data_IF_415125440406
#
_entry.id   IF_415125440406
#
_cell.length_a   1.000
_cell.length_b   1.000
_cell.length_c   1.000
_cell.angle_alpha   90.00
_cell.angle_beta   90.00
_cell.angle_gamma   90.00
#
_symmetry.space_group_name_H-M   'P 1'
#
loop_
_entity.id
_entity.type
_entity.pdbx_description
1 polymer ?
#
# COMPACT_ATOMS: atom_id res chain seq x y z
N UNK A 1 25.74 3.87 -23.78
CA UNK A 1 25.11 4.67 -22.41
C UNK A 1 23.56 5.24 -22.22
N UNK A 2 22.38 4.93 -23.90
CA UNK A 2 21.36 5.38 -23.90
C UNK A 2 20.70 4.26 -23.08
N UNK A 3 20.78 3.04 -23.72
CA UNK A 3 19.82 1.93 -22.80
C UNK A 3 19.03 2.13 -21.36
N UNK A 4 19.90 3.12 -20.18
CA UNK A 4 19.30 3.63 -19.00
C UNK A 4 18.06 4.67 -19.18
N UNK A 5 18.76 5.88 -19.78
CA UNK A 5 17.38 6.88 -20.32
C UNK A 5 16.46 6.80 -20.91
N UNK A 6 16.76 5.80 -22.04
CA UNK A 6 15.88 4.96 -22.79
C UNK A 6 14.51 4.61 -22.01
N UNK A 7 14.95 3.35 -21.19
CA UNK A 7 14.36 3.17 -19.80
C UNK A 7 13.46 4.03 -19.32
N UNK A 8 13.89 4.83 -18.44
CA UNK A 8 13.54 6.27 -17.69
C UNK A 8 12.74 6.75 -18.34
N UNK A 9 13.04 7.84 -19.55
CA UNK A 9 11.66 8.26 -20.32
C UNK A 9 10.75 7.40 -20.63
N UNK A 10 10.99 5.78 -21.32
CA UNK A 10 9.52 5.22 -21.10
C UNK A 10 8.75 4.92 -19.96
N UNK A 11 9.66 5.05 -18.67
CA UNK A 11 8.77 4.59 -17.47
C UNK A 11 7.98 5.93 -17.42
N UNK A 12 8.73 7.26 -17.51
CA UNK A 12 8.15 8.45 -17.02
C UNK A 12 6.97 8.86 -18.35
N UNK A 13 6.81 8.20 -19.25
CA UNK A 13 6.24 8.18 -20.65
C UNK A 13 4.89 7.54 -20.49
N UNK A 14 4.99 6.49 -19.64
CA UNK A 14 3.79 5.46 -19.08
C UNK A 14 3.57 6.15 -18.05
N UNK A 15 3.92 6.70 -17.10
CA UNK A 15 3.30 7.38 -15.87
C UNK A 15 2.40 8.46 -16.19
N UNK A 16 3.19 8.97 -17.21
CA UNK A 16 2.66 10.65 -17.92
C UNK A 16 0.97 10.47 -18.65
N UNK A 17 1.07 9.15 -19.09
CA UNK A 17 -0.27 8.67 -19.75
C UNK A 17 -0.90 8.26 -18.95
N UNK A 18 -0.89 7.86 -17.53
CA UNK A 18 -1.84 6.92 -16.30
C UNK A 18 -2.30 8.20 -16.30
N UNK A 19 -1.38 9.24 -15.28
CA UNK A 19 -1.92 10.24 -14.94
C UNK A 19 -2.36 11.30 -15.45
N UNK A 20 -2.23 10.91 -17.28
CA UNK A 20 -3.17 12.12 -17.98
C UNK A 20 -4.93 11.64 -18.01
N UNK A 21 -5.45 10.29 -17.16
CA UNK A 21 -6.50 10.08 -16.97
C UNK A 21 -7.29 10.98 -16.10
N UNK A 22 -6.35 11.65 -15.22
CA UNK A 22 -6.86 12.04 -14.02
C UNK A 22 -6.88 14.15 -14.83
N UNK A 23 -7.80 14.36 -14.68
CA UNK A 23 -8.44 15.87 -15.08
C UNK A 23 -8.07 16.80 -14.66
N UNK A 24 -7.77 16.92 -12.98
CA UNK A 24 -6.94 17.58 -12.08
C UNK A 24 -6.10 17.84 -12.40
N UNK A 25 -4.93 17.13 -12.67
CA UNK A 25 -3.73 16.98 -13.10
C UNK A 25 -3.23 17.70 -14.46
N UNK A 26 -4.03 17.30 -15.23
CA UNK A 26 -3.94 18.02 -16.22
C UNK A 26 -3.95 19.61 -16.83
N UNK A 27 -5.07 20.12 -16.06
CA UNK A 27 -5.45 21.16 -15.60
C UNK A 27 -4.28 21.75 -14.53
N UNK A 28 -3.78 21.48 -13.80
CA UNK A 28 -2.32 21.62 -13.25
C UNK A 28 -1.07 21.96 -13.83
N UNK A 29 -1.04 21.08 -14.55
CA UNK A 29 0.17 20.85 -15.43
C UNK A 29 -0.23 22.10 -16.46
N UNK A 30 -1.25 22.63 -17.27
CA UNK A 30 -1.56 23.52 -17.97
C UNK A 30 -1.28 25.06 -17.39
N UNK A 31 -1.59 25.16 -16.22
CA UNK A 31 -1.29 26.29 -15.82
C UNK A 31 -0.22 26.48 -14.88
N UNK A 32 0.74 25.84 -14.56
CA UNK A 32 1.81 25.73 -13.68
C UNK A 32 2.97 25.57 -14.40
N UNK A 33 2.78 25.44 -15.87
CA UNK A 33 3.78 24.60 -17.15
C UNK A 33 4.77 23.54 -16.51
N UNK A 34 4.84 22.99 -15.51
CA UNK A 34 5.22 21.88 -15.17
C UNK A 34 4.55 20.83 -15.33
N UNK A 35 5.49 19.69 -16.08
CA UNK A 35 4.77 18.04 -15.71
C UNK A 35 4.23 17.52 -14.99
N UNK A 36 2.84 16.85 -15.21
CA UNK A 36 2.59 16.13 -14.12
C UNK A 36 3.14 15.06 -13.25
N UNK A 37 4.13 14.66 -14.08
CA UNK A 37 4.56 13.45 -13.49
C UNK A 37 5.99 14.24 -12.82
N UNK A 38 6.83 14.79 -12.81
CA UNK A 38 7.50 15.76 -11.94
C UNK A 38 6.62 15.92 -10.43
N UNK A 39 5.10 16.45 -10.89
CA UNK A 39 5.08 16.56 -9.24
C UNK A 39 4.33 15.66 -8.53
N UNK A 40 4.00 14.73 -8.85
CA UNK A 40 3.69 13.63 -8.48
C UNK A 40 5.13 12.54 -7.38
N UNK A 41 5.94 12.41 -8.61
CA UNK A 41 7.17 12.38 -7.75
C UNK A 41 7.59 13.17 -6.99
N UNK A 42 8.03 14.57 -7.12
CA UNK A 42 8.51 14.86 -5.92
C UNK A 42 7.50 15.07 -4.71
N UNK A 43 5.53 15.08 -4.30
CA UNK A 43 5.15 14.73 -3.63
C UNK A 43 5.37 13.34 -3.16
N UNK A 44 5.54 11.77 -4.19
CA UNK A 44 5.86 10.83 -3.45
C UNK A 44 6.92 11.00 -2.85
N UNK A 45 8.27 11.29 -3.12
CA UNK A 45 9.52 11.25 -2.69
C UNK A 45 9.49 12.70 -1.47
N UNK A 46 8.96 13.08 -1.43
CA UNK A 46 8.48 14.29 0.13
C UNK A 46 7.53 13.58 0.48
N UNK A 47 6.98 12.71 0.31
CA UNK A 47 6.24 11.80 1.03
C UNK A 47 6.82 10.95 1.95
N UNK A 48 7.96 10.41 1.40
CA UNK A 48 8.45 9.15 1.49
C UNK A 48 10.19 9.96 2.56
N UNK A 49 10.67 11.15 2.50
CA UNK A 49 11.43 12.08 3.02
C UNK A 49 10.52 12.38 4.04
N UNK A 50 9.65 12.55 4.76
CA UNK A 50 8.95 12.55 5.82
C UNK A 50 8.66 11.85 7.02
N UNK A 51 8.50 10.67 6.00
CA UNK A 51 8.42 9.09 6.62
C UNK A 51 9.56 8.58 7.32
N UNK A 52 11.04 8.82 6.47
CA UNK A 52 12.55 8.30 6.55
C UNK A 52 12.57 9.32 8.02
N UNK A 53 12.51 10.75 7.78
CA UNK A 53 13.11 11.48 8.74
C UNK A 53 12.03 11.58 10.49
N UNK A 54 10.96 10.12 9.91
CA UNK A 54 10.07 10.26 10.98
C UNK A 54 9.34 11.59 11.40
N UNK A 55 9.10 12.61 10.14
CA UNK A 55 8.29 14.06 10.45
C UNK A 55 6.63 13.18 10.38
N UNK A 56 5.91 12.90 11.58
CA UNK A 56 4.37 12.87 11.66
C UNK A 56 4.55 11.11 10.99
N UNK A 57 5.40 10.33 11.29
CA UNK A 57 5.72 9.07 10.71
C UNK A 57 4.43 7.58 11.05
N UNK A 58 4.03 8.01 12.00
CA UNK A 58 2.52 7.19 12.39
C UNK A 58 1.53 7.53 11.33
N UNK A 59 1.10 8.61 11.31
CA UNK A 59 0.19 9.50 10.62
C UNK A 59 0.13 8.98 9.04
N UNK A 60 1.30 9.67 8.48
CA UNK A 60 2.12 8.95 7.35
C UNK A 60 1.79 7.59 6.67
N UNK A 61 2.07 7.37 7.15
CA UNK A 61 2.29 5.12 7.09
C UNK A 61 0.72 4.83 7.41
N UNK A 62 0.21 5.19 8.48
CA UNK A 62 -1.21 4.66 8.88
C UNK A 62 -2.63 5.35 7.50
N UNK A 63 -2.12 6.66 7.05
CA UNK A 63 -2.95 6.89 6.10
C UNK A 63 -2.58 6.58 4.85
N UNK A 64 -1.18 6.14 4.59
CA UNK A 64 -0.52 5.36 3.35
C UNK A 64 -1.70 3.97 3.34
N UNK A 65 -1.59 3.22 4.35
CA UNK A 65 -2.08 1.91 4.88
C UNK A 65 -3.21 1.63 4.64
N UNK A 66 -4.10 3.06 4.77
CA UNK A 66 -5.47 3.14 4.83
C UNK A 66 -5.83 3.67 3.33
N UNK A 67 -5.35 4.59 2.51
CA UNK A 67 -6.56 5.27 1.47
C UNK A 67 -5.76 4.83 0.08
N UNK A 68 -4.60 4.13 -0.10
CA UNK A 68 -4.20 3.21 -0.95
C UNK A 68 -4.87 1.83 -1.61
N UNK A 69 -5.11 1.11 -0.03
CA UNK A 69 -6.07 0.23 -0.49
C UNK A 69 -7.67 0.15 -0.58
N UNK A 70 -7.80 1.46 0.57
CA UNK A 70 -9.58 2.02 0.74
C UNK A 70 -9.84 2.21 -0.91
N UNK A 71 -9.02 2.89 -1.67
CA UNK A 71 -9.16 3.04 -2.66
C UNK A 71 -9.48 2.20 -3.77
N UNK A 72 -8.78 0.79 -4.13
CA UNK A 72 -8.79 0.04 -4.33
C UNK A 72 -9.83 -0.84 -3.97
N UNK A 73 -10.17 -1.31 -2.86
CA UNK A 73 -11.08 -1.91 -2.51
C UNK A 73 -13.08 -1.04 -2.67
N UNK A 74 -12.78 0.15 -2.99
CA UNK A 74 -13.95 0.90 -3.47
C UNK A 74 -14.11 0.63 -4.53
N UNK A 75 -12.99 0.68 -5.67
CA UNK A 75 -12.93 0.30 -7.54
C UNK A 75 -14.15 -1.39 -7.29
N UNK A 76 -12.94 -2.30 -6.55
CA UNK A 76 -13.22 -3.79 -6.40
C UNK A 76 -14.49 -3.91 -6.04
N UNK A 77 -15.53 -3.04 -4.71
CA UNK A 77 -16.75 -3.28 -4.56
C UNK A 77 -18.05 -2.47 -5.82
N UNK A 78 -17.59 -1.89 -6.73
CA UNK A 78 -18.13 -1.38 -7.89
C UNK A 78 -17.87 -2.30 -9.00
N UNK A 79 -16.76 -3.08 -9.07
CA UNK A 79 -16.72 -4.36 -10.13
C UNK A 79 -17.14 -5.62 -10.14
N UNK A 80 -17.53 -6.55 -11.02
CA UNK A 80 -18.34 -7.72 -10.97
C UNK A 80 -17.37 -8.81 -10.36
N UNK A 81 -16.05 -8.62 -10.61
CA UNK A 81 -14.88 -9.48 -10.06
C UNK A 81 -14.53 -9.79 -9.08
N UNK A 82 -14.62 -11.32 -8.73
CA UNK A 82 -15.02 -11.52 -6.97
C UNK A 82 -13.59 -11.66 -6.59
N UNK A 83 -12.19 -11.77 -7.59
CA UNK A 83 -10.59 -11.93 -6.42
C UNK A 83 -10.14 -10.84 -6.01
N UNK A 84 -10.30 -9.82 -6.63
CA UNK A 84 -10.00 -8.37 -5.92
C UNK A 84 -10.66 -8.35 -4.38
N UNK A 85 -11.74 -8.69 -4.34
CA UNK A 85 -12.05 -8.81 -2.87
C UNK A 85 -11.62 -9.58 -1.62
N UNK A 86 -11.21 -10.93 -2.04
CA UNK A 86 -10.14 -11.28 -1.28
C UNK A 86 -8.74 -11.29 -1.31
N UNK A 87 -8.11 -10.47 -1.86
CA UNK A 87 -6.78 -9.58 -2.26
C UNK A 87 -6.85 -8.92 -0.88
N UNK A 88 -7.95 -7.67 -0.83
CA UNK A 88 -8.09 -6.82 -0.17
C UNK A 88 -8.75 -6.82 1.30
N UNK A 89 -9.79 -7.78 1.31
CA UNK A 89 -9.97 -8.62 2.51
C UNK A 89 -8.45 -9.05 3.25
N UNK A 90 -7.73 -10.28 2.40
CA UNK A 90 -6.77 -10.22 3.49
C UNK A 90 -5.95 -9.15 3.64
N UNK A 91 -5.40 -8.09 3.24
CA UNK A 91 -4.72 -6.96 2.95
C UNK A 91 -5.23 -6.34 4.94
N UNK A 92 -6.68 -5.95 4.20
CA UNK A 92 -7.05 -5.30 6.05
C UNK A 92 -7.30 -6.25 7.24
N UNK A 93 -7.43 -7.86 7.12
CA UNK A 93 -7.61 -8.76 8.30
C UNK A 93 -5.62 -8.64 8.66
N UNK A 94 -4.92 -8.83 7.70
CA UNK A 94 -3.46 -9.15 8.12
C UNK A 94 -2.58 -7.52 8.43
N UNK A 95 -3.51 -6.14 7.98
CA UNK A 95 -2.78 -4.69 8.62
C UNK A 95 -3.43 -4.58 9.64
N UNK A 96 -4.44 -4.85 10.33
CA UNK A 96 -5.40 -5.00 11.68
C UNK A 96 -4.69 -5.54 12.59
N UNK A 97 -4.00 -6.88 12.16
CA UNK A 97 -3.52 -7.62 13.14
C UNK A 97 -2.34 -7.29 13.70
N UNK A 98 -1.47 -6.71 12.09
CA UNK A 98 -0.59 -6.13 12.54
C UNK A 98 -0.09 -5.13 13.49
N UNK A 99 -1.10 -4.06 13.28
CA UNK A 99 -1.44 -2.85 14.14
C UNK A 99 -1.84 -3.18 15.53
N UNK A 100 -2.28 -4.15 16.08
CA UNK A 100 -3.09 -4.64 16.97
C UNK A 100 -1.59 -5.39 17.71
N UNK A 101 -1.10 -6.14 17.45
CA UNK A 101 0.39 -6.57 18.04
C UNK A 101 1.33 -5.03 18.26
N UNK A 102 1.54 -4.38 16.99
CA UNK A 102 1.58 -3.06 17.49
C UNK A 102 1.68 -1.92 18.65
N UNK A 103 0.49 -2.02 18.94
CA UNK A 103 0.25 -1.34 19.90
C UNK A 103 0.02 -1.71 21.04
N UNK A 104 0.24 -3.23 21.26
CA UNK A 104 1.29 -3.73 22.20
C UNK A 104 2.22 -3.88 22.74
N UNK A 105 3.42 -3.79 21.72
CA UNK A 105 4.59 -3.45 22.06
C UNK A 105 4.95 -2.00 22.10
N UNK A 106 5.63 -1.45 23.55
CA UNK A 106 6.11 -0.45 23.64
C UNK A 106 7.39 0.18 23.17
N UNK A 107 8.17 -1.16 22.14
CA UNK A 107 9.14 -0.82 21.95
C UNK A 107 9.65 -0.65 20.89
N UNK A 108 8.90 0.13 20.08
CA UNK A 108 8.44 0.98 18.78
C UNK A 108 9.27 2.22 19.14
N UNK A 109 9.39 3.09 19.92
CA UNK A 109 10.05 4.23 20.49
C UNK A 109 12.09 3.99 20.50
N UNK A 110 12.65 2.55 20.89
CA UNK A 110 13.45 2.58 20.55
C UNK A 110 14.20 2.32 19.24
N UNK A 111 13.83 1.63 18.23
CA UNK A 111 14.07 1.21 17.21
C UNK A 111 14.23 2.52 16.20
N UNK A 112 15.28 2.51 15.66
CA UNK A 112 15.91 4.10 14.20
C UNK A 112 15.00 3.60 13.33
N UNK A 113 14.22 4.22 12.21
CA UNK A 113 14.30 4.15 11.32
C UNK A 113 12.42 3.39 11.36
N UNK A 114 11.60 2.89 12.65
CA UNK A 114 10.48 1.82 12.17
C UNK A 114 9.67 2.06 12.00
N UNK A 115 9.38 3.20 11.31
CA UNK A 115 7.95 3.75 10.86
C UNK A 115 8.43 3.84 9.24
N UNK A 116 9.36 3.71 8.58
CA UNK A 116 9.82 3.45 7.37
C UNK A 116 10.34 2.07 7.52
N UNK A 117 10.22 1.54 7.75
CA UNK A 117 10.04 0.00 7.65
C UNK A 117 8.66 -0.63 7.92
N UNK A 118 7.89 -0.36 8.91
CA UNK A 118 6.28 -0.21 8.35
C UNK A 118 5.62 0.26 7.59
N UNK A 119 6.28 1.37 7.11
CA UNK A 119 5.74 2.04 5.52
C UNK A 119 6.24 0.94 4.22
N UNK A 120 7.02 0.31 4.15
CA UNK A 120 7.39 -0.67 3.47
C UNK A 120 6.97 -1.47 3.18
N UNK A 121 6.60 -2.29 4.54
CA UNK A 121 5.86 -3.57 4.68
C UNK A 121 4.07 -3.06 4.34
N UNK A 122 3.67 -2.10 4.75
CA UNK A 122 2.57 -1.52 4.61
C UNK A 122 2.57 -1.41 2.73
N UNK A 123 3.43 -0.62 2.13
CA UNK A 123 3.06 -0.98 0.41
C UNK A 123 3.12 -2.32 0.04
N UNK A 124 4.53 -2.67 0.27
CA UNK A 124 4.85 -3.92 -0.06
C UNK A 124 3.16 -4.64 0.11
N UNK A 125 2.07 -5.18 1.15
CA UNK A 125 1.12 -5.74 1.62
C UNK A 125 0.21 -5.38 0.31
N UNK A 126 0.15 -4.10 0.25
CA UNK A 126 -0.49 -3.53 -0.63
C UNK A 126 -0.82 -3.80 -2.13
N UNK A 127 0.52 -3.90 -2.48
CA UNK A 127 0.78 -4.69 -3.89
C UNK A 127 0.47 -5.75 -4.44
N UNK A 128 -0.55 -5.72 -5.13
CA UNK A 128 -1.06 -6.95 -6.10
C UNK A 128 -0.39 -8.10 -6.77
N UNK A 129 0.54 -7.46 -7.36
CA UNK A 129 1.91 -8.25 -7.99
C UNK A 129 2.36 -8.98 -6.79
N UNK A 130 2.97 -9.01 -5.72
CA UNK A 130 3.57 -9.24 -4.88
C UNK A 130 2.89 -10.20 -3.53
N UNK A 131 1.58 -10.57 -3.79
CA UNK A 131 0.77 -11.46 -2.76
C UNK A 131 1.12 -11.29 -1.19
N UNK A 132 2.23 -9.91 -1.01
CA UNK A 132 2.68 -9.91 0.52
C UNK A 132 1.59 -10.04 1.20
N UNK A 133 0.51 -9.61 1.77
CA UNK A 133 -0.41 -9.77 2.23
C UNK A 133 -0.91 -11.37 2.76
N UNK A 134 -1.07 -11.82 1.47
CA UNK A 134 -1.21 -13.51 1.13
C UNK A 134 -0.51 -14.48 1.88
N UNK A 135 1.13 -13.85 1.65
CA UNK A 135 2.16 -14.55 2.74
C UNK A 135 1.99 -14.40 3.96
N UNK A 136 2.26 -13.17 4.70
CA UNK A 136 2.01 -12.61 5.89
C UNK A 136 0.49 -13.61 6.68
N UNK A 137 -0.61 -13.67 5.71
CA UNK A 137 -1.70 -14.53 6.35
C UNK A 137 -1.22 -15.69 6.39
N UNK A 138 -0.93 -16.64 5.33
CA UNK A 138 -0.83 -17.92 5.12
C UNK A 138 0.50 -18.39 6.66
N UNK A 139 1.42 -17.26 6.61
CA UNK A 139 2.23 -17.87 7.76
C UNK A 139 2.42 -17.65 8.90
N UNK A 140 1.29 -16.27 9.67
CA UNK A 140 0.76 -16.23 10.99
C UNK A 140 -0.16 -16.51 11.28
N UNK A 141 -1.65 -15.69 10.36
CA UNK A 141 -2.79 -15.97 10.54
C UNK A 141 -3.07 -17.19 10.42
N UNK A 142 -2.68 -17.79 9.48
CA UNK A 142 -3.93 -19.28 9.35
C UNK A 142 -3.46 -20.21 10.07
N UNK A 143 -2.09 -20.42 10.08
CA UNK A 143 -2.10 -21.29 11.64
C UNK A 143 -2.62 -21.51 13.06
N UNK A 144 -2.63 -20.15 13.82
CA UNK A 144 -2.95 -19.31 14.61
C UNK A 144 -4.67 -19.61 14.55
N UNK A 145 -5.34 -19.29 13.90
CA UNK A 145 -6.89 -18.81 13.35
C UNK A 145 -7.18 -20.55 13.06
N UNK A 146 -6.35 -21.12 12.14
CA UNK A 146 -6.57 -22.43 11.18
C UNK A 146 -7.68 -23.41 12.68
N UNK A 147 -7.26 -24.11 13.63
CA UNK A 147 -8.01 -24.59 14.20
C UNK A 147 -9.13 -24.28 14.81
N UNK A 148 -9.50 -23.22 14.95
CA UNK A 148 -10.79 -22.27 15.21
C UNK A 148 -12.05 -22.47 14.36
N UNK A 149 -11.53 -22.27 12.96
CA UNK A 149 -12.68 -22.44 11.86
C UNK A 149 -12.28 -23.38 11.28
N UNK A 150 -11.67 -24.89 11.20
CA UNK A 150 -11.67 -26.17 11.12
C UNK A 150 -13.03 -26.99 12.02
N UNK A 151 -12.71 -26.39 13.60
CA UNK A 151 -13.32 -26.78 14.63
C UNK A 151 -14.88 -26.29 13.73
N UNK A 152 -15.12 -25.36 13.58
CA UNK A 152 -16.65 -25.03 13.20
C UNK A 152 -17.30 -25.43 12.33
N UNK A 153 -16.54 -26.18 11.35
CA UNK A 153 -16.95 -27.04 10.01
C UNK A 153 -17.53 -28.64 10.46
N UNK A 154 -17.27 -28.95 11.43
CA UNK A 154 -17.11 -30.29 11.70
C UNK A 154 -18.51 -30.86 12.96
N UNK A 155 -18.92 -29.20 13.27
CA UNK A 155 -19.97 -29.44 13.87
C UNK A 155 -21.69 -28.90 13.85
N UNK A 156 -21.51 -28.99 12.33
CA UNK A 156 -22.54 -28.66 11.76
C UNK A 156 -23.44 -29.81 10.50
N UNK A 157 -22.33 -30.97 11.28
CA UNK A 157 -23.53 -32.71 10.30
C UNK A 157 -24.09 -33.58 12.02
#
# INVERSE_FOLDING_TARGET
MSSFQDKAQHQLSQLDKELSKYPQLQQFEQQSGVPKVYVVLGLGALYFFLVFFNIAGEFLVNTAGFVLPAYYSLEALFSSGKSDDTQWLTYWVTYAFLTVIESAVNAVYWFPFYYTFKFILVLWMALPSTGGAQIIFRSLLQPVFSRFFEQSSVKTQ
#
